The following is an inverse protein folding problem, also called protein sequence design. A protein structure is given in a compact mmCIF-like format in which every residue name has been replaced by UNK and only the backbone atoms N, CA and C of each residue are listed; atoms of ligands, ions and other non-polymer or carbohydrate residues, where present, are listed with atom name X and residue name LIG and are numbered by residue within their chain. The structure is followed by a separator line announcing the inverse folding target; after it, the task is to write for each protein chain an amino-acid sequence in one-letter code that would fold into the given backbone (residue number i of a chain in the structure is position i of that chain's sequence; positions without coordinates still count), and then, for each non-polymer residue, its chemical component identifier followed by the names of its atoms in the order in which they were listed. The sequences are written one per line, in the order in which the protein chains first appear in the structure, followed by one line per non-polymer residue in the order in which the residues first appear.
data_IF_909341978903
#
_entry.id   IF_909341978903
#
_cell.length_a   1.000
_cell.length_b   1.000
_cell.length_c   1.000
_cell.angle_alpha   90.00
_cell.angle_beta   90.00
_cell.angle_gamma   90.00
#
_symmetry.space_group_name_H-M   'P 1'
#
loop_
_entity.id
_entity.type
_entity.pdbx_description
1 polymer ?
#
# COMPACT_ATOMS: atom_id res chain seq x y z
N UNK A 1 0.97 8.79 -2.76
CA UNK A 1 -0.33 7.99 -2.23
C UNK A 1 -0.94 7.15 -3.11
N UNK A 2 -0.99 5.60 -2.24
CA UNK A 2 -0.85 4.58 -2.91
C UNK A 2 -2.21 4.85 -3.39
N UNK A 3 -2.31 4.92 -4.67
CA UNK A 3 -3.29 4.85 -5.95
C UNK A 3 -3.87 3.64 -6.57
N UNK A 4 -4.33 2.39 -5.11
CA UNK A 4 -4.17 1.22 -5.05
C UNK A 4 -5.83 1.22 -4.57
N UNK A 5 -6.89 0.74 -5.62
CA UNK A 5 -7.93 0.00 -5.50
C UNK A 5 -8.21 -0.96 -4.50
N UNK A 6 -9.90 -0.99 -3.84
CA UNK A 6 -9.69 -1.89 -2.97
C UNK A 6 -9.84 -3.60 -3.59
N UNK A 7 -10.01 -3.61 -4.39
CA UNK A 7 -9.78 -5.00 -5.14
C UNK A 7 -8.36 -5.54 -5.40
N UNK A 8 -7.35 -4.42 -6.32
CA UNK A 8 -6.37 -4.96 -5.55
C UNK A 8 -5.65 -5.51 -4.58
N UNK A 9 -5.87 -4.69 -3.36
CA UNK A 9 -5.42 -4.88 -1.93
C UNK A 9 -5.87 -6.67 -1.68
N UNK A 10 -7.63 -6.69 -2.32
CA UNK A 10 -7.84 -8.27 -1.70
C UNK A 10 -7.30 -9.12 -2.63
N UNK A 11 -6.88 -9.03 -4.47
CA UNK A 11 -5.76 -9.86 -5.04
C UNK A 11 -4.94 -9.87 -4.29
N UNK A 12 -3.83 -9.25 -3.78
CA UNK A 12 -2.49 -9.29 -3.09
C UNK A 12 -3.34 -9.96 -1.56
N UNK A 13 -4.21 -10.05 -1.29
CA UNK A 13 -4.61 -10.80 0.54
C UNK A 13 -4.86 -12.48 0.31
N UNK A 14 -5.24 -12.41 -1.55
CA UNK A 14 -5.87 -14.08 -1.94
C UNK A 14 -4.58 -14.77 -2.04
N UNK A 15 -3.20 -13.75 -3.16
CA UNK A 15 -1.78 -14.47 -3.26
C UNK A 15 -2.77 -14.77 -4.86
N UNK A 16 -3.34 -13.39 -5.35
CA UNK A 16 -3.46 -13.42 -6.94
C UNK A 16 -2.99 -12.95 -7.49
N UNK A 17 -2.01 -11.85 -7.08
CA UNK A 17 -0.98 -10.71 -7.06
C UNK A 17 0.07 -10.52 -6.48
N UNK A 18 0.99 -10.11 -6.83
CA UNK A 18 2.31 -9.66 -6.05
C UNK A 18 2.51 -8.03 -5.82
N UNK A 19 2.87 -7.44 -4.93
CA UNK A 19 2.99 -5.70 -5.19
C UNK A 19 4.33 -5.71 -4.52
N UNK A 20 5.15 -4.60 -5.01
CA UNK A 20 6.36 -4.07 -5.19
C UNK A 20 6.52 -3.49 -4.22
N UNK A 21 7.55 -3.81 -3.08
CA UNK A 21 7.63 -3.55 -1.60
C UNK A 21 8.72 -2.79 -1.59
N UNK A 22 9.69 -2.72 -2.29
CA UNK A 22 11.13 -2.79 -2.88
C UNK A 22 11.66 -2.32 -4.28
N UNK A 23 11.20 -1.46 -5.05
CA UNK A 23 11.74 -1.09 -6.40
C UNK A 23 13.08 -1.74 -6.60
N UNK A 24 14.30 -0.96 -5.58
CA UNK A 24 15.61 -0.99 -5.83
C UNK A 24 16.27 0.16 -6.54
N UNK A 25 16.93 -0.94 -7.45
CA UNK A 25 17.86 -0.18 -8.87
C UNK A 25 16.60 -0.31 -10.36
N UNK A 26 15.62 -0.96 -10.28
CA UNK A 26 14.50 -1.17 -11.53
C UNK A 26 13.83 -0.15 -11.67
N UNK A 27 12.90 -0.59 -12.83
CA UNK A 27 12.36 0.72 -13.51
C UNK A 27 10.87 0.71 -12.72
N UNK A 28 10.93 -0.44 -12.21
CA UNK A 28 9.26 -0.61 -11.09
C UNK A 28 8.69 -0.02 -9.92
N UNK A 29 7.53 0.80 -9.47
CA UNK A 29 7.35 1.56 -8.98
C UNK A 29 6.91 0.67 -7.58
N UNK A 30 7.12 1.42 -6.37
CA UNK A 30 6.75 1.19 -4.87
C UNK A 30 5.36 1.10 -5.26
N UNK A 31 4.75 -0.39 -4.59
CA UNK A 31 3.15 -0.31 -4.63
C UNK A 31 2.54 -0.77 -5.78
N UNK A 32 3.36 -0.84 -6.94
CA UNK A 32 3.05 -1.22 -8.05
C UNK A 32 2.51 -3.20 -7.86
N UNK A 33 1.62 -3.31 -8.54
CA UNK A 33 0.79 -4.78 -8.68
C UNK A 33 1.71 -5.00 -9.64
N UNK A 34 2.21 -6.62 -9.70
CA UNK A 34 2.86 -7.63 -10.52
C UNK A 34 1.36 -8.52 -10.69
N UNK A 35 1.16 -9.52 -11.93
CA UNK A 35 0.66 -10.54 -11.33
C UNK A 35 1.72 -11.50 -11.94
N UNK A 36 1.68 -12.60 -11.83
CA UNK A 36 2.42 -14.05 -11.67
C UNK A 36 3.45 -14.26 -12.96
N UNK A 37 2.91 -13.54 -14.07
CA UNK A 37 3.14 -13.54 -15.35
C UNK A 37 4.57 -12.61 -14.96
N UNK A 38 4.20 -11.37 -14.75
CA UNK A 38 5.08 -10.33 -14.84
C UNK A 38 5.93 -10.16 -14.19
N UNK A 39 5.19 -10.83 -12.83
CA UNK A 39 6.73 -11.35 -11.44
C UNK A 39 7.49 -11.85 -12.25
N UNK A 40 7.61 -13.22 -13.09
CA UNK A 40 8.38 -14.03 -13.19
C UNK A 40 9.29 -12.98 -14.05
N UNK A 41 8.61 -12.31 -15.30
CA UNK A 41 9.35 -11.89 -16.14
C UNK A 41 10.45 -11.08 -15.73
N UNK A 42 9.84 -10.31 -14.50
CA UNK A 42 10.81 -9.33 -13.56
C UNK A 42 11.84 -9.95 -12.81
N UNK A 43 11.54 -10.95 -12.37
CA UNK A 43 12.58 -11.86 -11.82
C UNK A 43 13.54 -12.71 -12.64
N UNK A 44 13.58 -12.76 -14.04
CA UNK A 44 14.57 -13.27 -15.39
C UNK A 44 15.14 -12.22 -15.53
N UNK A 45 14.57 -10.40 -15.63
CA UNK A 45 15.50 -9.61 -16.49
C UNK A 45 16.04 -8.88 -15.36
N UNK A 46 15.53 -8.83 -13.63
CA UNK A 46 16.03 -7.74 -12.60
C UNK A 46 16.54 -9.11 -11.56
N UNK A 47 16.59 -10.23 -11.70
CA UNK A 47 16.90 -10.90 -10.42
C UNK A 47 16.65 -10.64 -9.07
N UNK A 48 17.47 -10.26 -8.22
CA UNK A 48 17.41 -10.02 -6.64
C UNK A 48 17.32 -8.41 -6.60
N UNK A 49 17.04 -7.86 -7.58
CA UNK A 49 17.08 -6.03 -7.41
C UNK A 49 16.30 -5.54 -7.37
N UNK A 50 14.80 -6.46 -6.87
CA UNK A 50 13.89 -6.11 -6.44
C UNK A 50 13.20 -6.67 -4.91
N UNK A 51 11.84 -6.38 -4.50
CA UNK A 51 11.50 -7.56 -3.72
C UNK A 51 10.02 -6.81 -3.44
N UNK A 52 8.93 -8.01 -4.79
CA UNK A 52 7.92 -8.05 -4.44
C UNK A 52 6.88 -8.96 -3.80
N UNK A 53 5.87 -8.35 -2.68
CA UNK A 53 5.47 -9.89 -1.97
C UNK A 53 3.94 -9.76 -2.18
N UNK A 54 3.46 -11.23 -1.52
CA UNK A 54 1.89 -11.17 -1.52
C UNK A 54 1.79 -11.67 -0.36
N UNK A 55 0.23 -11.16 0.20
CA UNK A 55 -1.14 -11.73 1.71
C UNK A 55 -0.62 -11.02 2.34
N UNK A 56 -1.40 -11.07 3.42
CA UNK A 56 -1.60 -10.29 4.65
C UNK A 56 -0.38 -9.36 5.06
N UNK A 57 1.03 -9.96 5.19
CA UNK A 57 2.21 -9.43 5.25
C UNK A 57 2.76 -8.31 4.11
N UNK A 58 2.40 -8.78 2.62
CA UNK A 58 2.93 -7.71 2.43
C UNK A 58 1.59 -6.04 2.53
N UNK A 59 0.64 -6.45 2.03
CA UNK A 59 -0.52 -5.50 2.62
C UNK A 59 -0.02 -4.82 3.81
N UNK A 60 0.45 -5.37 4.79
CA UNK A 60 0.56 -4.87 6.15
C UNK A 60 2.36 -3.97 5.59
N UNK A 61 3.39 -4.69 5.38
CA UNK A 61 4.87 -3.38 4.82
C UNK A 61 3.89 -2.66 4.20
N UNK A 62 3.54 -2.61 3.03
CA UNK A 62 2.75 -1.39 2.56
C UNK A 62 2.32 -0.19 3.63
N UNK A 63 1.66 -1.11 4.03
CA UNK A 63 0.62 -0.01 4.89
C UNK A 63 1.53 0.43 6.44
N UNK A 64 2.48 -0.26 6.63
CA UNK A 64 3.30 0.62 7.79
C UNK A 64 4.39 1.38 7.28
N UNK A 65 4.28 0.92 5.99
CA UNK A 65 5.79 2.40 5.15
C UNK A 65 4.63 3.11 4.35
N UNK A 66 3.61 3.18 4.88
CA UNK A 66 2.39 4.04 4.13
C UNK A 66 2.48 5.12 6.18
N UNK A 67 3.39 5.47 6.45
CA UNK A 67 3.19 6.24 7.72
C UNK A 67 1.96 7.00 8.07
N UNK A 68 0.96 6.53 8.25
CA UNK A 68 -0.80 6.77 7.91
C UNK A 68 -0.59 8.31 9.79
N UNK A 69 0.61 7.69 10.35
CA UNK A 69 -0.05 9.08 11.59
C UNK A 69 1.06 10.37 10.83
N UNK A 70 2.28 9.83 10.15
CA UNK A 70 3.12 11.01 9.83
C UNK A 70 2.57 11.55 8.80
N UNK A 71 1.65 11.20 7.72
CA UNK A 71 0.32 11.61 6.87
C UNK A 71 -0.69 12.54 7.21
N UNK A 72 -1.09 12.09 8.58
CA UNK A 72 -2.34 12.54 9.50
C UNK A 72 -1.97 13.47 10.18
N UNK A 73 -0.31 13.15 10.06
CA UNK A 73 0.29 14.73 11.04
C UNK A 73 0.04 16.28 10.32
N UNK A 74 0.94 15.45 9.23
CA UNK A 74 0.90 16.78 7.96
C UNK A 74 -0.21 17.13 7.16
N UNK A 75 -1.32 16.34 6.78
CA UNK A 75 -2.40 16.72 7.05
C UNK A 75 -3.00 17.49 7.81
N UNK A 76 -3.46 17.52 9.33
CA UNK A 76 -3.90 18.27 9.99
C UNK A 76 -2.94 19.59 10.33
N UNK A 77 -1.55 19.40 9.78
CA UNK A 77 -1.00 20.64 10.26
C UNK A 77 -0.97 21.54 8.30
N UNK A 78 -1.13 20.63 7.46
CA UNK A 78 -1.67 21.32 6.30
C UNK A 78 -3.03 22.13 6.63
N UNK A 79 -3.39 21.20 7.11
CA UNK A 79 -5.25 22.13 7.46
C UNK A 79 -5.38 22.91 8.02
N UNK A 80 -4.27 23.22 9.44
CA UNK A 80 -4.61 24.66 9.67
C UNK A 80 -3.68 25.35 9.39
N UNK A 81 -2.92 25.50 7.89
CA UNK A 81 -2.04 26.15 7.32
C UNK A 81 -2.92 26.70 6.00
N UNK A 82 -3.58 25.88 5.25
CA UNK A 82 -3.71 26.04 4.46
C UNK A 82 -5.36 25.98 3.53
N UNK A 83 -5.88 26.81 3.14
CA UNK A 83 -7.46 27.06 2.85
C UNK A 83 -8.20 25.37 1.65
N UNK A 84 -7.42 24.50 1.39
CA UNK A 84 -7.85 24.05 -0.08
C UNK A 84 -8.50 22.88 0.59
N UNK A 85 -9.47 22.68 1.18
CA UNK A 85 -11.42 21.68 1.52
C UNK A 85 -10.69 20.06 0.86
N UNK A 86 -10.50 20.52 -0.94
CA UNK A 86 -11.05 19.48 -1.93
C UNK A 86 -9.65 18.38 -1.82
N UNK A 87 -8.55 18.58 -1.39
CA UNK A 87 -7.21 17.88 -1.79
C UNK A 87 -7.15 16.87 -0.46
N UNK A 88 -7.42 17.83 1.10
CA UNK A 88 -7.98 16.84 1.92
C UNK A 88 -9.13 15.60 2.40
N UNK A 89 -10.07 16.71 1.91
CA UNK A 89 -11.14 15.11 1.68
C UNK A 89 -10.47 14.09 1.70
N UNK A 90 -10.05 14.05 0.58
CA UNK A 90 -9.55 13.08 -0.73
C UNK A 90 -8.47 11.96 0.14
N UNK A 91 -7.72 12.54 0.72
CA UNK A 91 -6.87 12.40 1.58
C UNK A 91 -7.19 11.21 3.11
N UNK A 92 -8.08 12.08 3.49
CA UNK A 92 -8.69 11.89 5.00
C UNK A 92 -9.51 10.52 4.70
N UNK A 93 -10.39 10.56 3.20
CA UNK A 93 -11.35 9.70 2.78
C UNK A 93 -11.20 7.56 2.79
N UNK A 94 -9.68 8.27 1.95
CA UNK A 94 -8.53 7.16 1.77
C UNK A 94 -8.08 6.23 3.06
N UNK A 95 -7.46 7.25 4.43
CA UNK A 95 -7.08 6.80 5.79
C UNK A 95 -8.38 6.34 6.11
N UNK A 96 -9.66 6.68 6.50
CA UNK A 96 -10.22 6.01 7.15
C UNK A 96 -11.20 4.75 6.40
N UNK A 97 -11.11 4.69 5.39
CA UNK A 97 -11.17 3.54 4.50
C UNK A 97 -10.33 2.14 5.07
N UNK A 98 -9.04 2.29 5.06
CA UNK A 98 -7.91 1.65 5.25
C UNK A 98 -7.68 1.62 6.88
N UNK A 99 -8.19 2.17 7.50
CA UNK A 99 -8.08 1.82 8.97
C UNK A 99 -9.43 0.68 9.81
N UNK A 100 -10.72 1.03 9.18
CA UNK A 100 -11.73 0.08 8.85
C UNK A 100 -11.84 -1.10 8.13
N UNK A 101 -11.10 -1.52 7.27
CA UNK A 101 -10.26 -2.38 6.91
C UNK A 101 -9.92 -3.82 7.59
N UNK A 102 -8.57 -2.79 8.48
CA UNK A 102 -7.54 -3.09 8.96
C UNK A 102 -7.86 -4.06 10.47
N UNK A 103 -8.84 -3.54 10.94
CA UNK A 103 -9.45 -3.65 12.25
C UNK A 103 -9.48 -5.20 12.17
N UNK A 104 -10.86 -5.56 11.71
CA UNK A 104 -11.48 -6.90 11.62
C UNK A 104 -10.20 -7.77 10.91
N UNK A 105 -8.96 -7.72 10.38
CA UNK A 105 -8.81 -8.67 9.76
C UNK A 105 -7.25 -8.62 10.79
N UNK A 106 -6.84 -7.64 11.41
CA UNK A 106 -5.79 -8.03 12.72
C UNK A 106 -6.35 -8.58 13.40
N UNK A 107 -8.17 -7.77 14.29
CA UNK A 107 -8.43 -9.16 14.88
C UNK A 107 -9.01 -10.40 14.57
N UNK A 108 -8.84 -10.93 13.30
CA UNK A 108 -9.33 -12.11 13.12
C UNK A 108 -7.80 -12.98 13.12
N UNK A 109 -7.09 -12.56 13.14
CA UNK A 109 -4.99 -12.68 12.94
C UNK A 109 -4.89 -13.34 14.46
N UNK A 110 -5.10 -12.72 15.57
CA UNK A 110 -5.00 -12.54 17.22
C UNK A 110 -3.77 -11.58 17.10
N UNK A 111 -3.75 -10.72 16.78
CA UNK A 111 -2.80 -9.56 16.88
C UNK A 111 -3.01 -8.43 18.02
N UNK A 112 -4.01 -8.90 18.99
CA UNK A 112 -4.47 -8.04 19.91
C UNK A 112 -4.89 -8.60 21.10
#
# INVERSE_FOLDING_TARGET
MLDMTLREIERILYFEAFVVVDPGMTPLERGQLLTDETYLEAMEEYGDEFDARMGAEAVRDLLISLDLDSEVAQVREDIAGTNSETKIKRSRSGLSCWSRFLTPVISQLGWL
#
